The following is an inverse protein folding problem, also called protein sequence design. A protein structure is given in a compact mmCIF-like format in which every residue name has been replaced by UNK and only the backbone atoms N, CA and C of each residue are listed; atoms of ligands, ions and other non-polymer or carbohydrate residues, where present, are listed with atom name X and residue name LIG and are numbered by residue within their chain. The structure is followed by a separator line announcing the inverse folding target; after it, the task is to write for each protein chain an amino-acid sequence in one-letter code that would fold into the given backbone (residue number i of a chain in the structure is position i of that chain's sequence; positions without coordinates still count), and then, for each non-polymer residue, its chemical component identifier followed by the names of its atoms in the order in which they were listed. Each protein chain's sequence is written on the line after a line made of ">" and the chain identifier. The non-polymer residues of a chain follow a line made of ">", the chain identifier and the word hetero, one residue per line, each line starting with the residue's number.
data_IF_564923102648
#
_entry.id   IF_564923102648
#
_cell.length_a   1.000
_cell.length_b   1.000
_cell.length_c   1.000
_cell.angle_alpha   90.00
_cell.angle_beta   90.00
_cell.angle_gamma   90.00
#
_symmetry.space_group_name_H-M   'P 1'
#
loop_
_entity.id
_entity.type
_entity.pdbx_description
1 polymer ?
#
# COMPACT_ATOMS: atom_id res chain seq x y z
N UNK A 1 -13.03 19.85 -13.05
CA UNK A 1 -13.02 18.41 -12.09
C UNK A 1 -12.26 18.93 -10.51
N UNK A 2 -12.85 19.18 -9.48
CA UNK A 2 -12.40 19.89 -8.35
C UNK A 2 -12.88 19.51 -7.20
N UNK A 3 -12.78 17.79 -7.34
CA UNK A 3 -13.10 17.21 -6.45
C UNK A 3 -12.60 16.46 -4.77
N UNK A 4 -10.93 17.41 -4.74
CA UNK A 4 -10.15 16.81 -3.43
C UNK A 4 -10.28 17.53 -2.27
N UNK A 5 -11.91 18.43 -2.35
CA UNK A 5 -11.68 19.00 -1.19
C UNK A 5 -12.53 18.66 0.16
N UNK A 6 -11.58 17.46 0.36
CA UNK A 6 -12.12 16.96 1.84
C UNK A 6 -11.03 15.83 2.63
N UNK A 7 -9.68 16.20 1.91
CA UNK A 7 -9.04 14.97 2.73
C UNK A 7 -8.61 14.41 3.67
N UNK A 8 -9.13 13.85 4.52
CA UNK A 8 -8.71 13.41 5.63
C UNK A 8 -7.50 12.26 5.71
N UNK A 9 -7.16 12.16 4.70
CA UNK A 9 -5.67 11.14 4.03
C UNK A 9 -4.94 11.79 2.82
N UNK A 10 -3.52 12.08 3.08
CA UNK A 10 -3.02 12.48 1.86
C UNK A 10 -3.22 11.17 0.71
N UNK A 11 -2.49 11.73 -0.32
CA UNK A 11 -2.91 10.56 -1.24
C UNK A 11 -1.48 9.34 -0.86
N UNK A 12 -0.26 9.71 0.00
CA UNK A 12 0.38 9.01 0.61
C UNK A 12 -0.21 7.75 1.59
N UNK A 13 -1.30 8.27 2.65
CA UNK A 13 -1.75 8.10 3.43
C UNK A 13 -2.98 6.96 2.93
N UNK A 14 -3.37 7.58 1.96
CA UNK A 14 -4.56 6.34 0.93
C UNK A 14 -3.59 5.68 0.55
N UNK A 15 -2.65 5.58 0.17
CA UNK A 15 -1.83 4.47 -0.45
C UNK A 15 -1.17 3.37 1.04
N UNK A 16 -0.62 4.05 1.69
CA UNK A 16 -0.85 3.05 2.82
C UNK A 16 -1.51 2.24 3.36
N UNK A 17 -2.63 3.39 3.64
CA UNK A 17 -3.69 2.36 3.84
C UNK A 17 -4.35 1.33 3.50
N UNK A 18 -4.25 1.47 1.94
CA UNK A 18 -4.97 0.44 1.26
C UNK A 18 -4.09 -0.68 0.77
N UNK A 19 -2.39 -0.66 1.23
CA UNK A 19 -1.24 -1.71 1.33
C UNK A 19 -1.61 -2.53 2.47
N UNK A 20 -1.97 -1.96 3.86
CA UNK A 20 -2.41 -2.32 4.96
C UNK A 20 -3.93 -3.41 4.96
N UNK A 21 -4.80 -2.75 4.09
CA UNK A 21 -5.95 -3.42 4.04
C UNK A 21 -6.21 -4.61 3.28
N UNK A 22 -5.11 -4.58 1.91
CA UNK A 22 -4.94 -5.86 0.95
C UNK A 22 -3.67 -6.88 2.05
N UNK A 23 -2.23 -6.26 2.91
CA UNK A 23 -1.67 -7.37 3.23
C UNK A 23 -2.64 -7.98 4.39
N UNK A 24 -3.23 -7.50 5.58
CA UNK A 24 -4.36 -8.16 6.43
C UNK A 24 -5.41 -8.86 5.89
N UNK A 25 -6.04 -8.63 4.41
CA UNK A 25 -7.29 -9.23 3.88
C UNK A 25 -6.80 -10.66 3.30
N UNK A 26 -7.64 -11.49 3.56
CA UNK A 26 -7.77 -13.01 3.06
C UNK A 26 -8.42 -12.79 1.48
N UNK A 27 -8.93 -11.49 1.12
CA UNK A 27 -9.67 -11.17 -0.02
C UNK A 27 -8.79 -10.81 -0.87
N UNK A 28 -7.43 -10.67 -0.73
CA UNK A 28 -6.55 -9.48 -1.18
C UNK A 28 -7.10 -9.26 -2.64
N UNK A 29 -7.55 -10.26 -3.55
CA UNK A 29 -6.98 -10.38 -4.63
C UNK A 29 -8.73 -9.53 -5.18
N UNK A 30 -9.74 -10.01 -4.54
CA UNK A 30 -10.90 -9.06 -4.37
C UNK A 30 -11.02 -7.73 -4.00
N UNK A 31 -10.36 -7.55 -3.13
CA UNK A 31 -10.12 -5.49 -2.85
C UNK A 31 -9.40 -5.24 -3.56
N UNK A 32 -8.14 -5.48 -4.14
CA UNK A 32 -6.80 -5.17 -5.42
C UNK A 32 -8.03 -4.89 -6.79
N UNK A 33 -8.54 -5.56 -7.37
CA UNK A 33 -9.64 -5.20 -7.90
C UNK A 33 -11.14 -4.09 -7.86
N UNK A 34 -11.05 -3.80 -6.97
CA UNK A 34 -12.28 -2.71 -6.48
C UNK A 34 -11.42 -2.02 -6.13
N UNK A 35 -9.87 -1.60 -5.80
CA UNK A 35 -9.55 -0.40 -6.15
C UNK A 35 -9.17 0.54 -7.45
N UNK A 36 -9.38 1.63 -7.30
CA UNK A 36 -8.94 2.02 -8.40
C UNK A 36 -8.33 2.27 -9.32
N UNK A 37 -7.82 3.05 -10.61
CA UNK A 37 -6.41 2.28 -11.22
C UNK A 37 -5.47 2.92 -10.77
N UNK A 38 -5.88 4.03 -10.19
CA UNK A 38 -4.61 4.94 -10.11
C UNK A 38 -4.19 4.95 -8.63
N UNK A 39 -4.69 3.88 -7.47
CA UNK A 39 -4.10 3.26 -6.38
C UNK A 39 -3.31 1.91 -6.83
N UNK A 40 -3.95 1.88 -7.52
CA UNK A 40 -3.08 0.23 -8.12
C UNK A 40 -1.60 0.37 -8.50
N UNK A 41 -1.98 1.61 -9.68
CA UNK A 41 -0.43 1.80 -10.32
C UNK A 41 0.45 2.93 -9.50
N UNK A 42 -0.05 3.44 -8.19
CA UNK A 42 0.75 3.80 -7.04
C UNK A 42 1.29 2.67 -5.92
N UNK A 43 0.52 1.70 -6.02
CA UNK A 43 0.88 0.92 -5.18
C UNK A 43 2.10 -0.09 -5.10
N UNK A 44 1.78 -0.33 -7.02
CA UNK A 44 2.66 -1.43 -8.02
C UNK A 44 4.23 -0.16 -7.74
N UNK A 45 4.30 1.41 -8.25
CA UNK A 45 5.50 2.05 -8.08
C UNK A 45 6.32 2.00 -6.64
N UNK A 46 5.43 2.11 -5.49
CA UNK A 46 5.82 1.97 -4.36
C UNK A 46 6.38 0.48 -3.83
N UNK A 47 5.60 -0.43 -4.12
CA UNK A 47 6.38 -1.84 -4.13
C UNK A 47 7.74 -2.30 -5.07
N UNK A 48 7.47 -1.50 -6.42
CA UNK A 48 8.63 -1.61 -7.22
C UNK A 48 10.25 -0.89 -7.13
N UNK A 49 9.98 0.03 -6.60
CA UNK A 49 10.82 1.23 -6.18
C UNK A 49 11.62 0.63 -4.53
N UNK A 50 10.09 0.01 -4.01
CA UNK A 50 10.33 -0.72 -2.40
C UNK A 50 11.78 -2.08 -2.78
N UNK A 51 12.85 -2.33 -2.12
CA UNK A 51 14.23 -2.92 -2.11
C UNK A 51 13.97 -3.09 -0.32
N UNK A 52 14.64 -4.67 -0.22
CA UNK A 52 14.78 -5.07 0.87
C UNK A 52 15.66 -4.00 1.90
N UNK A 53 16.63 -3.74 1.32
CA UNK A 53 17.54 -2.12 2.28
C UNK A 53 16.59 -0.80 2.04
N UNK A 54 15.68 -0.69 2.06
CA UNK A 54 14.82 0.30 1.97
C UNK A 54 14.64 0.69 3.50
N UNK A 55 14.38 1.95 3.96
CA UNK A 55 14.82 2.18 5.13
C UNK A 55 12.51 2.62 5.42
N UNK A 56 12.09 1.66 6.21
CA UNK A 56 10.41 1.98 5.90
C UNK A 56 10.20 2.92 7.47
N UNK A 57 10.12 4.42 7.04
CA UNK A 57 9.75 4.91 8.15
C UNK A 57 8.20 5.00 8.45
N UNK A 58 7.64 4.34 9.58
CA UNK A 58 6.03 4.32 9.85
C UNK A 58 5.91 5.90 10.48
N UNK A 59 5.07 6.71 10.07
CA UNK A 59 4.80 7.49 11.54
C UNK A 59 3.45 7.24 12.14
N UNK A 60 3.45 6.82 13.52
CA UNK A 60 2.37 6.43 14.12
C UNK A 60 3.07 5.59 15.26
N UNK A 61 2.16 4.27 15.62
CA UNK A 61 2.14 3.53 16.38
C UNK A 61 2.53 1.88 15.56
N UNK A 62 2.68 2.34 14.60
CA UNK A 62 3.02 0.63 13.98
C UNK A 62 4.50 0.05 13.52
N UNK A 63 5.04 -0.33 13.93
CA UNK A 63 6.08 -1.27 14.05
C UNK A 63 6.61 -0.74 12.67
N UNK A 64 7.86 -0.63 12.42
CA UNK A 64 8.89 -0.51 10.98
C UNK A 64 8.75 -1.67 10.59
N UNK A 65 9.19 -2.57 11.37
CA UNK A 65 9.46 -3.87 11.09
C UNK A 65 8.17 -4.85 10.55
N UNK A 66 7.01 -4.67 10.97
CA UNK A 66 5.54 -5.04 10.59
C UNK A 66 5.43 -4.29 9.36
N UNK A 67 5.51 -3.19 9.15
CA UNK A 67 5.35 -2.73 8.01
C UNK A 67 6.21 -2.96 6.86
N UNK A 68 7.32 -3.10 6.83
CA UNK A 68 8.31 -3.63 6.06
C UNK A 68 7.66 -5.35 5.37
N UNK A 69 7.38 -6.27 6.72
CA UNK A 69 7.22 -7.40 6.31
C UNK A 69 6.09 -7.42 5.41
N UNK A 70 4.65 -6.76 5.74
CA UNK A 70 3.78 -6.40 4.94
C UNK A 70 4.17 -5.82 3.31
N UNK A 71 5.03 -5.06 3.19
CA UNK A 71 5.13 -4.38 1.99
C UNK A 71 6.08 -5.45 1.17
N UNK A 72 6.83 -6.48 2.04
CA UNK A 72 7.63 -7.29 1.60
C UNK A 72 6.07 -8.63 0.71
N UNK A 73 5.63 -9.10 1.68
CA UNK A 73 4.49 -9.64 1.41
C UNK A 73 3.98 -9.37 0.39
N UNK A 74 3.44 -7.99 0.38
CA UNK A 74 3.02 -7.66 -1.02
C UNK A 74 3.74 -7.79 -2.37
N UNK A 75 4.86 -7.38 -2.08
CA UNK A 75 5.96 -7.29 -3.16
C UNK A 75 5.53 -9.20 -3.61
N UNK A 76 5.90 -10.04 -3.13
CA UNK A 76 5.65 -11.51 -3.10
C UNK A 76 4.53 -12.11 -3.86
N UNK A 77 3.47 -11.42 -3.47
CA UNK A 77 1.88 -11.58 -4.33
C UNK A 77 2.14 -10.86 -5.19
N UNK A 78 2.32 -9.45 -5.96
CA UNK A 78 2.00 -9.07 -7.05
C UNK A 78 3.28 -9.66 -7.83
N UNK A 79 4.19 -10.05 -7.82
CA UNK A 79 5.53 -10.68 -8.27
C UNK A 79 5.31 -11.99 -8.60
N UNK A 80 4.08 -13.03 -8.23
CA UNK A 80 3.12 -14.29 -7.73
C UNK A 80 2.22 -14.01 -9.13
N UNK A 81 1.51 -12.72 -9.40
CA UNK A 81 0.08 -12.83 -9.97
C UNK A 81 1.21 -12.69 -11.63
#
# INVERSE_FOLDING_TARGET
>A
MDEYKSGLYTEGETIARSIDALAGSAQRDQLWESLPEWIRQRIDKVLDRFSAGDEVVTFGHVDPTVAREELLEMKRWRGRS
#
